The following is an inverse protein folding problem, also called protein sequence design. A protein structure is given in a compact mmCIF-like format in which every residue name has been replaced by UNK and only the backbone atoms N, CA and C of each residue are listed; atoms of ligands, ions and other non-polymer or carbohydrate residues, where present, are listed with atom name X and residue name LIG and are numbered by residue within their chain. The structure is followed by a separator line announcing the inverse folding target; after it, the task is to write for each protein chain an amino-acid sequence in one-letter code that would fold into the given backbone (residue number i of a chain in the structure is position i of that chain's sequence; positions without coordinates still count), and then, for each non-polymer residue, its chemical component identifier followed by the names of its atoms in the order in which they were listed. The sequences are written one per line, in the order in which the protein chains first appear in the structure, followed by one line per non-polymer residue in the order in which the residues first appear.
data_IF_948271708453
#
_entry.id   IF_948271708453
#
_cell.length_a   1.000
_cell.length_b   1.000
_cell.length_c   1.000
_cell.angle_alpha   90.00
_cell.angle_beta   90.00
_cell.angle_gamma   90.00
#
_symmetry.space_group_name_H-M   'P 1'
#
loop_
_entity.id
_entity.type
_entity.pdbx_description
1 polymer ?
#
# COMPACT_ATOMS: atom_id res chain seq x y z
N UNK A 1 10.73 1.37 -4.83
CA UNK A 1 9.19 1.36 -3.99
C UNK A 1 8.33 1.36 -4.81
N UNK A 2 7.27 0.54 -4.71
CA UNK A 2 5.83 0.25 -5.09
C UNK A 2 4.80 0.48 -3.86
N UNK A 3 3.38 0.76 -4.35
CA UNK A 3 2.75 1.06 -3.54
C UNK A 3 1.37 0.49 -4.49
N UNK A 4 0.31 -0.08 -3.64
CA UNK A 4 -0.72 -0.39 -3.92
C UNK A 4 -2.05 0.30 -2.93
N UNK A 5 -2.77 0.63 -3.55
CA UNK A 5 -3.99 1.46 -2.76
C UNK A 5 -4.99 0.01 -2.33
N UNK A 6 -5.55 0.42 -1.61
CA UNK A 6 -6.75 -0.56 -0.44
C UNK A 6 -7.80 -0.17 0.12
N UNK A 7 -8.94 -0.52 -0.53
CA UNK A 7 -10.18 0.33 0.13
C UNK A 7 -11.30 -0.95 0.55
N UNK A 8 -11.41 -0.79 1.75
CA UNK A 8 -12.34 -1.93 2.15
C UNK A 8 -13.60 -1.06 2.63
N UNK A 9 -14.90 -2.10 2.16
CA UNK A 9 -16.40 -1.16 2.25
C UNK A 9 -17.27 -2.56 2.58
N UNK A 10 -18.41 -2.11 3.13
CA UNK A 10 -19.11 -3.18 3.54
C UNK A 10 -20.43 -2.17 4.44
N UNK A 11 -21.11 -3.24 4.66
CA UNK A 11 -22.04 -2.71 5.48
C UNK A 11 -22.00 -2.97 6.88
N UNK A 12 -22.57 -2.45 7.76
CA UNK A 12 -22.58 -2.68 9.54
C UNK A 12 -20.90 -3.24 9.78
N UNK A 13 -19.84 -2.58 9.20
CA UNK A 13 -18.65 -2.35 9.85
C UNK A 13 -18.66 -1.56 10.74
N UNK A 14 -17.77 -2.18 12.30
CA UNK A 14 -17.80 -1.49 13.48
C UNK A 14 -16.13 -1.28 13.71
N UNK A 15 -15.20 -2.16 12.76
CA UNK A 15 -14.00 -1.93 12.74
C UNK A 15 -13.04 -2.92 11.62
N UNK A 16 -12.06 -1.94 11.57
CA UNK A 16 -10.85 -3.05 10.04
C UNK A 16 -9.87 -3.27 11.08
N UNK A 17 -9.18 -4.62 10.77
CA UNK A 17 -7.79 -4.25 11.50
C UNK A 17 -6.79 -4.73 10.69
N UNK A 18 -5.92 -4.02 10.04
CA UNK A 18 -4.94 -4.78 8.86
C UNK A 18 -3.78 -4.77 10.01
N UNK A 19 -3.13 -6.00 9.09
CA UNK A 19 -1.64 -6.32 9.53
C UNK A 19 -1.32 -6.99 8.26
N UNK A 20 0.00 -6.52 8.32
CA UNK A 20 0.75 -7.05 6.90
C UNK A 20 1.80 -7.74 7.28
N UNK A 21 2.78 -8.98 6.43
CA UNK A 21 3.97 -9.76 7.01
C UNK A 21 4.12 -10.33 5.41
N UNK A 22 5.74 -10.29 5.22
CA UNK A 22 6.48 -10.89 4.42
C UNK A 22 7.37 -11.68 5.04
N UNK A 23 7.94 -13.10 4.00
CA UNK A 23 8.86 -13.57 4.27
C UNK A 23 10.32 -13.07 3.98
N UNK A 24 10.50 -12.31 3.26
CA UNK A 24 12.02 -11.48 2.54
C UNK A 24 12.62 -10.78 4.06
N UNK A 25 13.56 -10.72 4.39
CA UNK A 25 14.17 -9.98 5.14
C UNK A 25 14.75 -9.03 4.52
N UNK A 26 14.76 -9.05 3.31
CA UNK A 26 15.29 -7.91 2.89
C UNK A 26 14.25 -6.86 1.96
N UNK A 27 13.20 -6.88 2.41
CA UNK A 27 11.79 -6.57 1.64
C UNK A 27 11.59 -5.77 3.01
N UNK A 28 11.26 -4.11 3.04
CA UNK A 28 10.61 -3.57 4.16
C UNK A 28 9.59 -3.16 3.12
N UNK A 29 8.18 -3.61 4.61
CA UNK A 29 6.67 -3.51 3.65
C UNK A 29 6.37 -2.03 5.35
N UNK A 30 5.28 -1.40 4.84
CA UNK A 30 4.33 -1.29 6.20
C UNK A 30 3.49 -0.40 5.34
N UNK A 31 2.27 -0.20 5.79
CA UNK A 31 0.78 0.36 6.02
C UNK A 31 1.47 2.30 5.70
N UNK A 32 0.43 2.41 5.24
CA UNK A 32 0.23 3.83 4.75
C UNK A 32 -1.04 4.48 4.74
N UNK A 33 -1.22 5.92 4.89
CA UNK A 33 -2.04 6.51 4.23
C UNK A 33 -2.60 7.87 3.61
N UNK A 34 -3.04 8.26 2.81
CA UNK A 34 -3.16 9.69 2.43
C UNK A 34 -3.80 10.41 3.25
N UNK A 35 -3.17 11.39 3.82
CA UNK A 35 -3.78 12.75 4.93
C UNK A 35 -3.76 14.12 4.14
N UNK A 36 -5.03 14.06 3.95
CA UNK A 36 -5.08 15.41 3.32
C UNK A 36 -4.48 16.84 4.76
N UNK A 37 -3.61 17.95 4.42
CA UNK A 37 -3.01 18.64 5.40
C UNK A 37 -3.30 19.91 4.69
N UNK A 38 -3.30 21.05 5.33
CA UNK A 38 -2.77 22.41 5.04
C UNK A 38 -1.59 22.14 4.23
N UNK A 39 -1.80 22.98 3.01
CA UNK A 39 -0.18 23.90 2.06
C UNK A 39 0.76 24.30 2.99
N UNK A 40 0.36 24.81 3.87
CA UNK A 40 1.24 26.14 4.87
C UNK A 40 1.92 25.19 6.23
N UNK A 41 1.41 24.10 6.41
CA UNK A 41 1.54 23.55 7.54
C UNK A 41 2.78 22.64 7.59
N UNK A 42 3.74 22.77 8.46
CA UNK A 42 4.79 22.10 8.78
C UNK A 42 4.91 20.36 8.09
N UNK A 43 3.72 19.29 8.46
CA UNK A 43 4.10 18.34 7.84
C UNK A 43 3.96 18.39 6.29
N UNK A 44 2.81 19.15 5.60
CA UNK A 44 3.45 19.22 4.18
C UNK A 44 4.94 19.89 3.59
N UNK A 45 5.41 20.82 4.40
CA UNK A 45 6.32 21.43 3.67
C UNK A 45 7.09 20.65 3.95
N UNK A 46 7.37 19.68 5.28
CA UNK A 46 8.78 18.92 5.19
C UNK A 46 8.57 17.59 4.78
N UNK A 47 7.97 17.11 4.62
CA UNK A 47 7.32 15.42 3.95
C UNK A 47 7.86 14.98 2.63
N UNK A 48 8.67 14.49 2.18
CA UNK A 48 9.13 13.71 1.03
C UNK A 48 8.32 13.51 0.35
N UNK A 49 7.01 12.47 1.02
CA UNK A 49 6.38 12.07 0.40
C UNK A 49 4.47 13.05 -0.14
N UNK A 50 4.71 13.63 -0.66
CA UNK A 50 3.44 15.40 -0.60
C UNK A 50 3.02 15.48 -2.31
N UNK A 51 2.03 15.42 -2.38
CA UNK A 51 1.24 15.58 -3.57
C UNK A 51 -0.08 16.28 -3.27
N UNK A 52 -0.77 17.00 -4.41
CA UNK A 52 -1.73 17.97 -4.50
C UNK A 52 -2.75 17.32 -5.80
N UNK A 53 -4.14 17.39 -5.24
CA UNK A 53 -4.90 17.13 -6.68
C UNK A 53 -6.36 18.11 -6.69
N UNK A 54 -6.02 18.37 -8.00
CA UNK A 54 -7.01 19.28 -8.30
C UNK A 54 -8.32 18.94 -8.17
N UNK A 55 -9.16 20.18 -7.41
CA UNK A 55 -10.59 20.33 -7.18
C UNK A 55 -11.39 21.28 -7.86
N UNK A 56 -12.50 21.07 -7.06
CA UNK A 56 -13.82 22.58 -8.15
C UNK A 56 -13.34 23.73 -7.46
N UNK A 57 -12.94 23.55 -6.12
CA UNK A 57 -12.52 24.97 -5.49
C UNK A 57 -10.65 25.17 -5.66
N UNK A 58 -10.07 24.03 -6.50
CA UNK A 58 -8.56 24.57 -6.39
C UNK A 58 -7.76 23.36 -6.16
N UNK A 59 -7.07 23.38 -5.17
CA UNK A 59 -6.40 22.59 -4.81
C UNK A 59 -6.13 22.16 -3.58
N UNK A 60 -6.06 20.58 -3.30
CA UNK A 60 -6.04 19.68 -1.93
C UNK A 60 -4.73 19.31 -1.86
N UNK A 61 -4.23 19.22 -1.05
CA UNK A 61 -2.77 19.27 -0.75
C UNK A 61 -2.64 17.58 0.52
N UNK A 62 -1.97 16.73 -0.02
CA UNK A 62 -2.01 15.54 0.74
C UNK A 62 -0.36 15.42 1.28
N UNK A 63 -0.17 14.40 1.73
CA UNK A 63 0.74 13.53 2.32
C UNK A 63 0.58 12.38 2.22
N UNK A 64 1.50 11.25 1.98
CA UNK A 64 1.74 9.87 2.38
C UNK A 64 2.53 9.50 3.94
N UNK A 65 1.10 8.83 5.03
CA UNK A 65 1.98 9.12 6.06
C UNK A 65 2.35 7.41 6.66
N UNK A 66 3.60 6.97 7.16
CA UNK A 66 3.96 5.69 7.26
C UNK A 66 3.09 5.33 8.84
N UNK A 67 2.45 4.13 8.74
CA UNK A 67 1.30 3.64 9.66
C UNK A 67 1.87 2.50 10.85
N UNK A 68 2.81 2.10 9.66
CA UNK A 68 3.64 0.68 10.89
C UNK A 68 3.03 -0.90 9.72
N UNK A 69 3.14 -1.68 10.80
CA UNK A 69 2.97 -3.15 9.87
C UNK A 69 1.37 -3.55 10.49
N UNK A 70 0.61 -3.14 11.80
CA UNK A 70 -0.48 -3.12 12.04
C UNK A 70 -1.10 -1.57 11.99
N UNK A 71 -2.16 -1.67 11.63
CA UNK A 71 -3.33 -0.48 12.18
C UNK A 71 -4.92 -0.94 12.11
N UNK A 72 -5.87 -0.17 13.00
CA UNK A 72 -6.85 -0.55 13.10
C UNK A 72 -7.67 1.18 13.32
N UNK A 73 -9.34 0.47 12.26
CA UNK A 73 -9.59 2.20 12.09
C UNK A 73 -11.34 1.54 12.25
N UNK A 74 -12.00 2.38 12.87
CA UNK A 74 -13.75 2.33 13.11
C UNK A 74 -13.88 2.61 11.72
N UNK A 75 -15.37 1.71 11.38
CA UNK A 75 -16.23 1.81 10.05
C UNK A 75 -15.38 1.75 8.57
N UNK A 76 -15.93 1.72 7.39
CA UNK A 76 -15.09 1.66 6.91
C UNK A 76 -13.91 2.70 5.94
N UNK A 77 -13.04 1.77 5.22
CA UNK A 77 -11.74 2.56 5.04
C UNK A 77 -11.87 3.50 4.18
N UNK A 78 -13.33 4.38 3.55
CA UNK A 78 -13.08 5.32 3.13
C UNK A 78 -13.13 6.98 3.80
N UNK A 79 -13.13 6.84 4.85
CA UNK A 79 -13.18 7.52 5.80
C UNK A 79 -12.09 8.38 6.50
N UNK A 80 -11.04 6.96 7.21
CA UNK A 80 -9.74 7.25 7.51
C UNK A 80 -9.34 6.29 7.00
N UNK A 81 -9.39 4.90 6.32
CA UNK A 81 -8.76 4.36 6.41
C UNK A 81 -7.63 4.07 5.36
N UNK A 82 -6.35 2.86 5.60
CA UNK A 82 -5.22 2.40 4.99
C UNK A 82 -5.77 2.97 3.33
N UNK A 83 -4.97 3.27 2.57
CA UNK A 83 -4.81 3.66 1.41
C UNK A 83 -4.00 3.13 0.77
N UNK A 84 -3.08 2.43 1.56
CA UNK A 84 -1.71 2.57 0.76
C UNK A 84 -1.03 1.15 1.58
N UNK A 85 -0.80 -0.11 1.04
CA UNK A 85 0.57 -0.82 1.56
C UNK A 85 2.24 -0.39 0.31
N UNK A 86 3.12 -0.07 0.99
CA UNK A 86 4.27 0.54 0.65
C UNK A 86 4.70 -0.97 0.77
N UNK A 87 5.91 -1.44 -0.10
CA UNK A 87 6.67 -2.43 0.42
C UNK A 87 8.23 -1.74 -0.41
N UNK A 88 9.38 -1.72 -0.15
CA UNK A 88 10.30 -1.73 -0.77
C UNK A 88 11.96 -2.34 -0.47
N UNK A 89 12.43 -2.39 -1.38
CA UNK A 89 13.76 -3.47 -1.48
C UNK A 89 15.08 -3.16 -1.92
N UNK A 90 15.86 -2.57 -1.19
CA UNK A 90 17.25 -2.05 -1.57
C UNK A 90 17.65 -2.69 -2.24
N UNK A 91 18.02 -2.17 -3.49
CA UNK A 91 18.99 -3.04 -4.76
C UNK A 91 20.61 -2.61 -4.45
N UNK A 92 21.81 -3.99 -4.16
CA UNK A 92 22.76 -4.03 -3.24
C UNK A 92 23.54 -3.97 -4.36
N UNK A 93 22.98 -3.56 -5.21
CA UNK A 93 23.94 -3.20 -6.70
C UNK A 93 23.13 -2.33 -7.95
N UNK A 94 24.01 -1.56 -8.23
CA UNK A 94 23.12 -0.37 -9.46
C UNK A 94 23.20 -1.63 -10.90
N UNK A 95 24.14 -2.38 -11.13
CA UNK A 95 24.06 -3.44 -12.23
C UNK A 95 22.86 -4.00 -12.19
N UNK A 96 22.01 -4.74 -10.87
CA UNK A 96 20.53 -5.39 -11.09
C UNK A 96 19.99 -4.80 -12.29
N UNK A 97 19.65 -3.38 -12.04
CA UNK A 97 18.95 -1.86 -13.03
C UNK A 97 19.25 -2.87 -14.85
N UNK A 98 20.84 -3.07 -15.13
CA UNK A 98 20.75 -3.24 -15.81
C UNK A 98 20.65 -4.84 -16.63
N UNK A 99 20.04 -5.63 -15.77
CA UNK A 99 19.82 -7.11 -16.27
C UNK A 99 18.46 -7.11 -15.92
N UNK A 100 17.47 -6.69 -16.90
CA UNK A 100 15.97 -7.10 -16.82
C UNK A 100 15.14 -7.93 -16.67
N UNK A 101 15.76 -9.22 -16.81
CA UNK A 101 15.30 -10.93 -16.04
C UNK A 101 15.91 -10.80 -14.86
N UNK A 102 16.77 -10.23 -14.46
CA UNK A 102 16.66 -10.22 -13.10
C UNK A 102 15.99 -9.57 -11.89
N UNK A 103 15.89 -8.21 -12.63
CA UNK A 103 15.30 -6.99 -11.79
C UNK A 103 14.17 -7.39 -11.32
N UNK A 104 12.98 -8.34 -12.60
CA UNK A 104 11.54 -8.62 -13.24
C UNK A 104 11.30 -9.79 -12.38
N UNK A 105 12.28 -10.69 -12.07
CA UNK A 105 12.29 -11.75 -11.02
C UNK A 105 12.46 -11.11 -9.24
N UNK A 106 13.17 -10.34 -9.16
CA UNK A 106 13.15 -9.68 -8.00
C UNK A 106 12.09 -8.60 -7.63
N UNK A 107 11.27 -8.32 -8.37
CA UNK A 107 10.42 -7.86 -8.34
C UNK A 107 9.09 -8.94 -8.04
N UNK A 108 8.90 -9.71 -8.83
CA UNK A 108 7.81 -11.12 -8.61
C UNK A 108 8.38 -11.20 -7.13
N UNK A 109 9.44 -11.53 -6.94
CA UNK A 109 9.74 -12.20 -5.40
C UNK A 109 9.12 -11.62 -4.25
N UNK A 110 8.96 -10.18 -4.46
CA UNK A 110 9.20 -9.34 -3.32
C UNK A 110 7.55 -9.52 -3.23
N UNK A 111 6.78 -9.23 -4.55
CA UNK A 111 5.14 -9.24 -4.02
C UNK A 111 4.81 -10.56 -3.61
N UNK A 112 5.41 -11.57 -4.03
CA UNK A 112 4.70 -13.10 -3.43
C UNK A 112 5.00 -13.51 -2.04
N UNK A 113 5.92 -12.96 -1.59
CA UNK A 113 6.12 -13.13 -0.43
C UNK A 113 5.33 -12.45 0.72
N UNK A 114 4.15 -11.23 0.72
CA UNK A 114 4.03 -10.22 0.90
C UNK A 114 2.33 -10.58 1.20
N UNK A 115 1.93 -10.57 2.42
CA UNK A 115 0.54 -11.05 2.79
C UNK A 115 -0.36 -9.49 3.51
N UNK A 116 -1.53 -9.46 3.51
CA UNK A 116 -1.97 -7.99 4.13
C UNK A 116 -3.32 -8.98 4.64
N UNK A 117 -3.12 -9.03 5.69
CA UNK A 117 -4.37 -9.93 6.37
C UNK A 117 -5.36 -8.65 7.01
N UNK A 118 -6.29 -8.72 6.56
CA UNK A 118 -7.52 -7.62 6.43
C UNK A 118 -8.49 -8.60 7.94
N UNK A 119 -9.15 -7.84 8.96
CA UNK A 119 -10.25 -8.37 10.02
C UNK A 119 -11.02 -7.39 9.95
N UNK A 120 -11.88 -7.93 9.69
CA UNK A 120 -13.37 -7.04 9.52
C UNK A 120 -14.22 -7.52 10.64
N UNK A 121 -14.73 -6.61 12.04
CA UNK A 121 -15.95 -6.97 12.61
C UNK A 121 -16.78 -5.85 12.55
N UNK A 122 -17.48 -7.00 12.70
CA UNK A 122 -19.05 -5.86 12.29
C UNK A 122 -20.02 -5.61 13.62
N UNK A 123 -20.80 -5.02 13.77
CA UNK A 123 -21.94 -4.27 14.57
C UNK A 123 -22.22 -5.59 15.38
N UNK A 124 -22.63 -6.60 14.93
CA UNK A 124 -23.12 -7.73 15.90
C UNK A 124 -22.25 -8.59 16.39
N UNK A 125 -21.01 -8.11 16.32
CA UNK A 125 -19.45 -8.85 16.83
C UNK A 125 -18.88 -9.83 16.50
N UNK A 126 -19.65 -10.29 14.87
CA UNK A 126 -18.84 -11.20 14.04
C UNK A 126 -17.99 -10.62 13.59
N UNK A 127 -16.72 -11.71 12.86
CA UNK A 127 -15.28 -11.31 12.44
C UNK A 127 -15.17 -11.97 11.15
N UNK A 128 -14.82 -11.37 9.86
CA UNK A 128 -14.41 -11.90 8.84
C UNK A 128 -12.71 -11.61 8.40
N UNK A 129 -12.06 -13.00 8.57
CA UNK A 129 -10.75 -12.75 8.01
C UNK A 129 -10.46 -12.83 6.11
N UNK A 130 -10.13 -11.61 5.68
CA UNK A 130 -9.76 -11.92 4.04
C UNK A 130 -8.24 -11.28 4.64
N UNK A 131 -7.40 -12.67 3.86
CA UNK A 131 -6.14 -12.57 3.14
C UNK A 131 -5.50 -12.14 1.92
N UNK A 132 -5.25 -10.98 1.93
CA UNK A 132 -5.00 -10.33 0.33
C UNK A 132 -3.63 -10.38 0.19
N UNK A 133 -3.31 -10.97 -1.40
CA UNK A 133 -1.99 -10.74 -1.92
C UNK A 133 -1.75 -9.77 -3.19
N UNK A 134 -0.03 -10.15 -3.96
CA UNK A 134 -0.09 -8.99 -4.29
C UNK A 134 0.63 -9.95 -5.33
N UNK A 135 0.47 -9.04 -6.92
CA UNK A 135 1.05 -10.05 -7.69
C UNK A 135 1.45 -9.01 -9.22
N UNK A 136 3.03 -9.22 -9.65
CA UNK A 136 2.63 -8.41 -11.07
C UNK A 136 2.11 -8.77 -12.43
N UNK A 137 1.22 -8.34 -13.04
CA UNK A 137 0.69 -8.20 -14.19
C UNK A 137 1.28 -9.48 -15.22
N UNK A 138 0.83 -10.19 -15.35
CA UNK A 138 1.00 -11.17 -16.80
C UNK A 138 1.44 -10.57 -17.77
N UNK A 139 2.61 -11.48 -18.33
CA UNK A 139 3.21 -11.02 -19.69
C UNK A 139 3.64 -9.49 -19.92
N UNK A 140 4.57 -9.09 -18.35
CA UNK A 140 5.04 -7.35 -18.60
C UNK A 140 6.66 -8.07 -18.24
N UNK A 141 7.20 -7.78 -19.32
CA UNK A 141 8.53 -7.97 -19.36
C UNK A 141 9.16 -6.31 -19.71
N UNK A 142 9.07 -5.30 -19.44
CA UNK A 142 9.47 -3.70 -19.19
C UNK A 142 8.85 -3.38 -18.16
N UNK A 143 10.37 -2.85 -17.39
CA UNK A 143 10.44 -3.10 -16.20
C UNK A 143 9.85 -2.07 -15.70
N UNK A 144 8.91 -0.54 -16.47
CA UNK A 144 8.87 0.36 -16.35
C UNK A 144 6.68 0.12 -15.51
N UNK A 145 6.34 -1.19 -16.74
CA UNK A 145 4.80 -1.57 -16.50
C UNK A 145 5.42 -2.91 -15.21
N UNK A 146 6.33 -3.45 -14.68
CA UNK A 146 6.38 -4.09 -13.59
C UNK A 146 5.90 -3.55 -12.34
N UNK A 147 6.96 -2.16 -12.23
CA UNK A 147 6.73 -1.23 -11.01
C UNK A 147 4.99 -1.06 -11.03
N UNK A 148 4.77 -0.22 -12.01
CA UNK A 148 3.70 0.29 -12.14
C UNK A 148 2.12 -0.66 -12.11
N UNK A 149 2.10 -1.86 -12.34
CA UNK A 149 1.20 -2.52 -12.68
C UNK A 149 1.27 -3.98 -11.45
N UNK A 150 1.21 -3.54 -10.19
CA UNK A 150 0.46 -4.12 -8.94
C UNK A 150 -0.93 -4.96 -9.20
N UNK A 151 -1.03 -6.22 -8.73
CA UNK A 151 -2.19 -6.98 -9.07
C UNK A 151 -2.71 -6.72 -7.32
N UNK A 152 -3.74 -7.01 -6.85
CA UNK A 152 -4.55 -6.48 -5.56
C UNK A 152 -5.01 -8.31 -5.81
N UNK A 153 -4.79 -9.11 -5.70
CA UNK A 153 -6.26 -10.37 -5.14
C UNK A 153 -6.28 -11.30 -3.37
N UNK A 154 -7.78 -11.70 -3.96
CA UNK A 154 -7.43 -12.22 -2.10
C UNK A 154 -7.31 -13.94 -2.67
N UNK A 155 -6.71 -14.36 -1.35
CA UNK A 155 -5.69 -15.22 -1.58
C UNK A 155 -6.86 -16.79 -1.37
#
# INVERSE_FOLDING_TARGET
QVMAGINVTGEDISKIKYSITGNDSDVTYNLARMKEVDKDSPEYQTSSEKFRKQTEKGYAYYIIEDIGEEYEESGNSQREGIQIVKFSKQLEKESLYQDRQVYNEMVKNMYEGITLSVTVTYGDGTTEIVDVGFKTAEGSDDLEKVSDKVIVYVK
#
